data_IF_013498554079
#
_entry.id   IF_013498554079
#
_cell.length_a   1.000
_cell.length_b   1.000
_cell.length_c   1.000
_cell.angle_alpha   90.00
_cell.angle_beta   90.00
_cell.angle_gamma   90.00
#
_symmetry.space_group_name_H-M   'P 1'
#
loop_
_entity.id
_entity.type
_entity.pdbx_description
1 polymer ?
#
# COMPACT_ATOMS: atom_id res chain seq x y z
N UNK A 1 -5.60 -21.28 -14.32
CA UNK A 1 -6.87 -20.73 -13.58
C UNK A 1 -7.57 -20.04 -14.70
N UNK A 2 -7.58 -18.89 -14.70
CA UNK A 2 -8.32 -17.63 -15.77
C UNK A 2 -8.61 -17.96 -16.92
N UNK A 3 -7.52 -18.42 -17.73
CA UNK A 3 -7.46 -18.98 -18.72
C UNK A 3 -8.35 -20.11 -18.98
N UNK A 4 -8.29 -21.34 -17.86
CA UNK A 4 -8.43 -22.85 -18.52
C UNK A 4 -10.18 -23.08 -17.66
N UNK A 5 -10.66 -22.24 -16.83
CA UNK A 5 -12.25 -22.34 -16.93
C UNK A 5 -12.65 -20.80 -16.42
N UNK A 6 -12.82 -19.99 -17.24
CA UNK A 6 -13.51 -18.68 -17.23
C UNK A 6 -14.73 -18.69 -16.50
N UNK A 7 -15.94 -19.79 -16.71
CA UNK A 7 -17.15 -19.93 -16.28
C UNK A 7 -16.87 -19.70 -14.37
N UNK A 8 -16.07 -20.86 -14.21
CA UNK A 8 -15.89 -20.68 -12.20
C UNK A 8 -15.40 -19.63 -12.18
N UNK A 9 -14.57 -18.99 -12.43
CA UNK A 9 -13.89 -17.46 -12.44
C UNK A 9 -14.98 -16.05 -12.31
N UNK A 10 -15.92 -16.39 -12.87
CA UNK A 10 -17.00 -15.32 -13.29
C UNK A 10 -17.99 -15.76 -11.97
N UNK A 11 -18.29 -17.28 -11.82
CA UNK A 11 -19.40 -17.08 -10.37
C UNK A 11 -18.92 -17.05 -9.52
N UNK A 12 -17.63 -17.01 -9.03
CA UNK A 12 -16.85 -17.04 -7.55
C UNK A 12 -16.69 -15.12 -7.96
N UNK A 13 -16.15 -14.40 -8.39
CA UNK A 13 -16.49 -13.40 -8.25
C UNK A 13 -17.75 -12.49 -8.36
N UNK A 14 -18.74 -13.23 -9.03
CA UNK A 14 -20.03 -12.42 -9.09
C UNK A 14 -20.73 -12.64 -7.75
N UNK A 15 -19.80 -13.73 -6.89
CA UNK A 15 -20.75 -14.33 -5.58
C UNK A 15 -19.52 -13.14 -4.46
N UNK A 16 -18.48 -12.94 -4.60
CA UNK A 16 -17.97 -12.18 -3.97
C UNK A 16 -18.14 -10.57 -3.90
N UNK A 17 -18.72 -10.30 -5.27
CA UNK A 17 -18.94 -8.75 -5.43
C UNK A 17 -20.74 -8.95 -4.73
N UNK A 18 -21.24 -9.71 -4.69
CA UNK A 18 -22.73 -9.60 -4.05
C UNK A 18 -22.69 -9.42 -2.80
N UNK A 19 -21.67 -10.38 -2.28
CA UNK A 19 -21.47 -10.41 -0.55
C UNK A 19 -20.89 -9.25 -0.20
N UNK A 20 -20.08 -8.49 -0.38
CA UNK A 20 -18.88 -7.52 0.05
C UNK A 20 -20.03 -6.71 -0.07
N UNK A 21 -19.65 -5.16 0.72
CA UNK A 21 -20.55 -4.05 1.13
C UNK A 21 -19.88 -3.13 0.07
N UNK A 22 -21.20 -2.30 -0.44
CA UNK A 22 -21.10 -1.42 -1.81
C UNK A 22 -19.56 -0.09 -0.64
N UNK A 23 -19.65 -0.11 0.44
CA UNK A 23 -18.23 0.79 1.06
C UNK A 23 -17.07 -0.07 0.71
N UNK A 24 -17.07 -1.01 0.78
CA UNK A 24 -15.94 -2.03 0.73
C UNK A 24 -15.40 -1.96 -0.59
N UNK A 25 -16.26 -1.94 -1.66
CA UNK A 25 -16.06 -2.26 -2.88
C UNK A 25 -15.40 -0.62 -3.35
N UNK A 26 -16.01 0.53 -3.14
CA UNK A 26 -15.35 1.69 -3.48
C UNK A 26 -13.73 1.68 -2.62
N UNK A 27 -13.84 1.58 -1.67
CA UNK A 27 -12.34 1.32 -0.73
C UNK A 27 -11.38 0.41 -1.59
N UNK A 28 -11.92 -0.79 -2.38
CA UNK A 28 -11.23 -1.17 -3.29
C UNK A 28 -10.54 -0.96 -4.48
N UNK A 29 -12.15 -0.23 -4.95
CA UNK A 29 -11.78 1.04 -6.06
C UNK A 29 -10.49 1.51 -6.16
N UNK A 30 -10.28 2.16 -4.75
CA UNK A 30 -9.29 3.41 -4.45
C UNK A 30 -8.37 3.27 -4.27
N UNK A 31 -7.89 1.61 -3.80
CA UNK A 31 -6.68 0.95 -3.43
C UNK A 31 -5.90 0.94 -4.48
N UNK A 32 -4.35 1.26 -4.62
CA UNK A 32 -3.38 1.06 -5.68
C UNK A 32 -2.21 -0.32 -5.02
N UNK A 33 -2.01 -1.12 -5.62
CA UNK A 33 -0.84 -1.48 -5.34
C UNK A 33 0.42 -1.31 -5.40
N UNK A 34 1.39 -0.94 -4.49
CA UNK A 34 2.75 -0.03 -5.13
C UNK A 34 4.15 -1.13 -4.17
N UNK A 35 4.86 -1.70 -5.28
CA UNK A 35 5.69 -2.47 -4.70
C UNK A 35 6.91 -1.90 -4.85
N UNK A 36 7.61 -2.19 -3.68
CA UNK A 36 9.31 -1.52 -3.62
C UNK A 36 10.56 -1.91 -3.49
N UNK A 37 11.27 -2.01 -4.34
CA UNK A 37 12.60 -2.39 -4.03
C UNK A 37 12.73 -1.93 -2.72
N UNK A 38 14.12 -2.95 -1.98
CA UNK A 38 14.93 -2.86 -0.70
C UNK A 38 16.13 -1.23 -1.13
N UNK A 39 15.92 -0.44 -0.36
CA UNK A 39 16.56 0.78 -0.31
C UNK A 39 16.05 2.03 -1.13
N UNK A 40 14.96 1.23 -1.97
CA UNK A 40 14.37 2.44 -2.61
C UNK A 40 13.08 3.28 -1.42
N UNK A 41 13.25 4.59 -1.63
CA UNK A 41 12.43 5.54 -0.55
C UNK A 41 10.64 5.37 -1.29
N UNK A 42 9.71 5.12 -0.92
CA UNK A 42 8.47 5.45 -0.82
C UNK A 42 8.21 7.12 -1.22
N UNK A 43 9.18 8.10 -0.19
CA UNK A 43 8.53 9.35 -0.15
C UNK A 43 10.10 9.72 0.30
N UNK A 44 10.16 11.07 0.14
CA UNK A 44 11.02 11.97 0.80
C UNK A 44 10.33 13.08 1.67
N UNK A 45 11.15 13.76 2.69
CA UNK A 45 10.89 14.65 3.03
C UNK A 45 11.02 15.71 2.28
N UNK A 46 9.76 16.40 2.56
CA UNK A 46 9.79 17.52 2.00
C UNK A 46 8.68 17.26 0.84
N UNK A 47 8.60 16.37 -0.14
CA UNK A 47 7.79 16.16 -0.86
C UNK A 47 5.66 16.37 -0.49
N UNK A 48 5.37 16.68 -1.23
CA UNK A 48 3.68 17.11 -1.53
C UNK A 48 3.34 15.48 -0.86
N UNK A 49 2.30 15.75 0.15
CA UNK A 49 1.31 14.82 0.87
C UNK A 49 -0.26 14.37 -0.27
N UNK A 50 0.23 13.34 -1.07
CA UNK A 50 -1.35 13.17 -1.86
C UNK A 50 -1.77 11.38 -1.37
N UNK A 51 -0.77 11.00 -0.92
CA UNK A 51 -1.41 9.09 -0.42
C UNK A 51 -0.90 8.70 0.95
N UNK A 52 -1.63 7.86 0.82
CA UNK A 52 -1.51 7.37 2.83
C UNK A 52 -1.32 5.37 2.55
N UNK A 53 0.02 5.25 2.65
CA UNK A 53 0.18 3.81 2.62
C UNK A 53 0.25 2.87 3.39
N UNK A 54 -0.57 1.75 3.44
CA UNK A 54 -0.65 0.88 4.72
C UNK A 54 0.76 -0.41 3.97
N UNK A 55 1.71 -1.13 4.97
CA UNK A 55 2.74 -1.89 4.57
C UNK A 55 2.02 -2.91 5.07
N UNK A 56 2.03 -3.75 3.49
CA UNK A 56 1.27 -5.13 3.65
C UNK A 56 2.48 -5.71 4.19
N UNK A 57 3.61 -5.85 3.34
CA UNK A 57 4.87 -6.56 3.89
C UNK A 57 6.13 -6.09 3.65
N UNK A 58 7.40 -6.41 4.52
CA UNK A 58 8.11 -5.65 4.40
C UNK A 58 8.52 -5.15 5.60
N UNK A 59 9.81 -4.11 5.49
CA UNK A 59 9.87 -2.97 6.51
C UNK A 59 10.52 -1.82 5.90
N UNK A 60 9.73 -0.99 6.24
CA UNK A 60 10.57 0.58 6.02
C UNK A 60 11.08 1.29 7.15
N UNK A 61 11.88 2.77 7.03
CA UNK A 61 12.42 2.95 7.78
C UNK A 61 12.19 4.52 7.59
N UNK A 62 11.89 5.16 8.47
CA UNK A 62 12.24 6.81 8.43
C UNK A 62 13.45 7.65 8.49
N UNK A 63 13.63 8.32 7.60
CA UNK A 63 14.94 9.03 8.12
C UNK A 63 14.40 10.46 7.77
N UNK A 64 14.93 11.11 8.45
CA UNK A 64 14.69 12.64 8.96
C UNK A 64 16.12 13.32 8.65
N UNK A 65 16.06 14.08 7.52
CA UNK A 65 17.52 15.04 7.23
C UNK A 65 17.31 16.30 8.21
N UNK A 66 18.19 16.21 8.70
CA UNK A 66 18.62 17.70 9.45
C UNK A 66 18.65 19.13 8.91
N UNK A 67 19.03 19.97 9.06
CA UNK A 67 19.34 21.10 8.69
C UNK A 67 20.58 21.44 8.80
N UNK A 68 21.78 20.24 9.65
CA UNK A 68 23.32 20.12 9.22
C UNK A 68 23.59 18.94 8.06
N UNK A 69 22.31 18.79 7.13
CA UNK A 69 22.55 18.11 6.09
C UNK A 69 22.54 16.19 6.86
N UNK A 70 22.90 16.30 8.18
CA UNK A 70 22.95 14.63 8.16
C UNK A 70 21.62 13.94 8.72
N UNK A 71 21.61 12.77 8.04
CA UNK A 71 20.17 11.50 8.68
C UNK A 71 20.30 10.89 9.56
N UNK A 72 19.06 11.33 10.20
CA UNK A 72 19.24 10.11 11.65
C UNK A 72 17.96 9.19 11.22
N UNK A 73 17.75 7.71 11.62
CA UNK A 73 16.62 7.09 12.09
C UNK A 73 15.70 7.51 12.82
N UNK A 74 14.50 7.77 12.10
CA UNK A 74 13.06 8.58 13.56
C UNK A 74 12.46 7.15 13.47
N UNK A 75 12.39 5.86 13.02
CA UNK A 75 11.82 4.73 13.26
C UNK A 75 11.53 4.22 12.59
N UNK A 76 10.77 2.97 12.28
CA UNK A 76 10.72 1.38 11.12
C UNK A 76 9.35 0.99 11.51
N UNK A 77 8.98 1.00 10.58
CA UNK A 77 7.23 0.44 10.16
C UNK A 77 7.61 -1.37 9.55
N UNK A 78 6.31 -1.78 9.78
CA UNK A 78 5.98 -3.06 9.39
C UNK A 78 5.42 -3.10 9.18
N UNK A 79 4.49 -4.51 8.88
CA UNK A 79 3.29 -5.12 8.50
C UNK A 79 2.09 -4.34 9.32
N UNK A 80 1.13 -3.78 8.38
CA UNK A 80 0.11 -3.13 9.17
C UNK A 80 0.15 -1.82 9.92
N UNK A 81 1.18 -1.46 9.78
CA UNK A 81 1.44 0.06 10.16
C UNK A 81 0.83 1.03 8.77
N UNK A 82 0.68 2.27 9.12
CA UNK A 82 0.51 3.20 8.09
C UNK A 82 1.41 4.31 8.37
N UNK A 83 1.54 4.82 6.86
CA UNK A 83 2.88 6.10 6.66
C UNK A 83 2.09 7.12 5.49
N UNK A 84 2.91 8.07 5.46
CA UNK A 84 2.76 9.25 4.89
C UNK A 84 1.05 9.70 5.12
N UNK A 85 1.24 9.70 6.45
CA UNK A 85 -0.11 11.17 7.51
C UNK A 85 0.79 12.38 7.72
#
# INVERSE_FOLDING_TARGET
>A
MMREDPRVVLNVAHTVVKRVSPFVRQIDFALDWMAVEAGRAVYRQGDKSDSTFIVLSGRLRSVIAKDDGKKELAGEYGRGDLIGV
#
